data_IF_288397748083
#
_entry.id   IF_288397748083
#
_cell.length_a   1.000
_cell.length_b   1.000
_cell.length_c   1.000
_cell.angle_alpha   90.00
_cell.angle_beta   90.00
_cell.angle_gamma   90.00
#
_symmetry.space_group_name_H-M   'P 1'
#
loop_
_entity.id
_entity.type
_entity.pdbx_description
1 polymer ?
#
# COMPACT_ATOMS: atom_id res chain seq x y z
N UNK A 1 -4.80 -15.76 2.24
CA UNK A 1 -4.46 -16.12 0.61
C UNK A 1 -3.08 -15.88 0.85
N UNK A 2 -1.80 -16.25 -0.33
CA UNK A 2 -0.83 -15.38 -0.08
C UNK A 2 -1.07 -14.32 -0.98
N UNK A 3 0.07 -13.09 -0.18
CA UNK A 3 -0.04 -11.40 -1.45
C UNK A 3 0.72 -11.99 -2.51
N UNK A 4 1.82 -12.73 -2.58
CA UNK A 4 2.07 -12.97 -3.31
C UNK A 4 1.84 -13.62 -4.52
N UNK A 5 0.78 -14.65 -3.98
CA UNK A 5 0.46 -15.03 -5.43
C UNK A 5 -1.03 -14.33 -6.28
N UNK A 6 -1.60 -13.79 -5.35
CA UNK A 6 -2.22 -12.53 -5.88
C UNK A 6 -1.61 -11.29 -6.73
N UNK A 7 -0.26 -11.28 -5.95
CA UNK A 7 -0.02 -9.94 -6.84
C UNK A 7 0.56 -10.50 -8.63
N UNK A 8 1.31 -11.92 -8.30
CA UNK A 8 1.29 -12.36 -9.73
C UNK A 8 0.16 -12.99 -10.71
N UNK A 9 -0.93 -12.91 -9.84
CA UNK A 9 -2.09 -12.84 -10.68
C UNK A 9 -2.61 -11.70 -11.52
N UNK A 10 -2.43 -10.98 -10.74
CA UNK A 10 -3.07 -9.12 -10.90
C UNK A 10 -1.86 -8.81 -12.12
N UNK A 11 -0.31 -9.23 -11.92
CA UNK A 11 0.47 -9.15 -13.02
C UNK A 11 -0.13 -9.53 -14.86
N UNK A 12 -0.66 -10.45 -14.59
CA UNK A 12 -0.80 -11.36 -15.73
C UNK A 12 -1.82 -10.99 -15.85
N UNK A 13 -3.26 -10.46 -15.21
CA UNK A 13 -4.24 -9.96 -16.03
C UNK A 13 -4.63 -8.52 -17.07
N UNK A 14 -4.63 -8.73 -17.50
CA UNK A 14 -4.84 -7.76 -19.17
C UNK A 14 -5.50 -6.37 -18.98
N UNK A 15 -6.45 -6.35 -17.99
CA UNK A 15 -7.12 -5.47 -17.38
C UNK A 15 -7.13 -5.17 -15.51
N UNK A 16 -7.14 -4.22 -15.32
CA UNK A 16 -7.25 -4.41 -13.97
C UNK A 16 -7.55 -3.16 -13.41
N UNK A 17 -8.46 -2.81 -12.77
CA UNK A 17 -9.36 -1.73 -11.35
C UNK A 17 -8.22 -0.51 -11.41
N UNK A 18 -8.86 0.97 -10.89
CA UNK A 18 -7.65 1.41 -10.53
C UNK A 18 -7.28 0.98 -8.85
N UNK A 19 -7.80 0.01 -8.30
CA UNK A 19 -7.37 -0.20 -6.81
C UNK A 19 -6.45 -1.76 -7.06
N UNK A 20 -6.81 -2.71 -7.82
CA UNK A 20 -6.00 -3.55 -8.29
C UNK A 20 -4.02 -2.86 -8.53
N UNK A 21 -3.94 -1.35 -9.79
CA UNK A 21 -3.56 -0.64 -10.39
C UNK A 21 -2.53 -0.58 -8.68
N UNK A 22 -2.80 0.14 -8.02
CA UNK A 22 -2.98 0.76 -6.60
C UNK A 22 -1.83 -0.43 -5.35
N UNK A 23 -2.47 -1.09 -5.83
CA UNK A 23 -1.47 -2.71 -4.99
C UNK A 23 -0.59 -2.82 -6.00
N UNK A 24 -0.61 -3.17 -6.54
CA UNK A 24 0.67 -3.42 -7.41
C UNK A 24 1.98 -2.33 -7.65
N UNK A 25 1.16 -1.01 -7.83
CA UNK A 25 2.46 0.23 -7.26
C UNK A 25 2.99 -0.03 -5.94
N UNK A 26 2.58 0.04 -5.17
CA UNK A 26 2.50 -0.23 -3.60
C UNK A 26 3.56 -1.47 -3.37
N UNK A 27 3.06 -2.55 -4.17
CA UNK A 27 4.15 -3.65 -4.00
C UNK A 27 5.52 -3.07 -4.94
N UNK A 28 5.48 -2.79 -5.60
CA UNK A 28 6.52 -2.08 -6.46
C UNK A 28 7.79 -1.66 -5.69
N UNK A 29 6.82 -0.34 -5.26
CA UNK A 29 7.66 0.60 -4.24
C UNK A 29 8.38 0.00 -3.08
N UNK A 30 7.75 -1.42 -2.80
CA UNK A 30 8.38 -1.67 -1.26
C UNK A 30 9.80 -2.96 -1.89
N UNK A 31 9.43 -3.34 -3.35
CA UNK A 31 10.59 -4.06 -3.84
C UNK A 31 11.80 -2.97 -4.24
N UNK A 32 11.69 -2.01 -4.31
CA UNK A 32 12.92 -1.39 -5.12
C UNK A 32 14.38 -1.54 -4.25
N UNK A 33 15.25 -1.93 -4.90
CA UNK A 33 16.78 -1.74 -4.40
C UNK A 33 17.28 -0.98 -5.04
N UNK A 34 18.34 0.09 -4.92
CA UNK A 34 18.05 0.66 -3.59
C UNK A 34 16.82 1.13 -3.29
N UNK A 35 15.97 1.35 -2.46
CA UNK A 35 14.69 2.13 -1.91
C UNK A 35 14.78 3.37 -2.37
N UNK A 36 13.91 3.71 -2.94
CA UNK A 36 13.38 4.90 -3.56
C UNK A 36 12.43 5.49 -2.25
N UNK A 37 13.12 6.29 -1.75
CA UNK A 37 12.31 6.46 -0.52
C UNK A 37 11.56 8.21 -0.98
N UNK A 38 11.75 8.75 -2.23
CA UNK A 38 10.88 10.06 -2.50
C UNK A 38 9.19 9.42 -3.26
N UNK A 39 9.44 8.00 -4.09
CA UNK A 39 8.63 7.68 -4.82
C UNK A 39 7.17 6.79 -3.60
N UNK A 40 8.19 5.84 -2.80
CA UNK A 40 7.70 5.50 -1.03
C UNK A 40 6.52 6.58 -0.73
N UNK A 41 7.15 7.84 -0.30
CA UNK A 41 6.21 8.58 0.26
C UNK A 41 4.83 8.68 -0.61
N UNK A 42 5.28 9.29 -1.86
CA UNK A 42 4.34 9.73 -2.51
C UNK A 42 3.37 8.86 -2.58
N UNK A 43 3.57 7.10 -3.04
CA UNK A 43 2.54 6.30 -3.35
C UNK A 43 1.48 5.96 -1.90
N UNK A 44 2.76 6.50 -0.60
CA UNK A 44 1.94 6.06 0.70
C UNK A 44 1.03 7.63 0.73
N UNK A 45 1.25 8.50 0.64
CA UNK A 45 0.29 9.52 0.35
C UNK A 45 -0.94 9.54 -0.62
N UNK A 46 -0.86 8.91 -1.63
CA UNK A 46 -1.77 8.51 -2.50
C UNK A 46 -2.63 7.39 -2.11
N UNK A 47 -1.92 6.30 -1.68
CA UNK A 47 -3.15 5.32 -0.99
C UNK A 47 -3.43 6.05 0.00
N UNK A 48 -3.46 6.56 1.16
CA UNK A 48 -4.60 7.26 2.02
C UNK A 48 -5.16 8.58 2.15
N UNK A 49 -4.72 9.13 0.76
CA UNK A 49 -6.09 9.85 0.32
C UNK A 49 -7.16 9.12 -0.72
N UNK A 50 -6.65 7.94 -1.33
CA UNK A 50 -7.73 7.76 -1.98
C UNK A 50 -8.77 6.28 -1.24
N UNK A 51 -8.15 6.17 -0.14
CA UNK A 51 -8.48 4.53 0.65
C UNK A 51 -8.90 5.32 2.25
N UNK A 52 -9.64 5.87 2.41
CA UNK A 52 -10.35 6.42 3.73
C UNK A 52 -9.87 5.18 4.91
N UNK A 53 -10.92 3.94 5.13
CA UNK A 53 -10.42 2.74 5.34
C UNK A 53 -8.91 2.72 5.90
N UNK A 54 -8.19 2.82 5.21
CA UNK A 54 -6.74 3.44 5.46
C UNK A 54 -5.97 3.78 7.04
N UNK A 55 -7.15 5.29 6.90
CA UNK A 55 -6.62 5.85 8.31
C UNK A 55 -6.64 5.12 9.37
N UNK A 56 -8.32 4.07 9.68
CA UNK A 56 -8.74 3.57 10.70
C UNK A 56 -7.90 2.48 10.76
N UNK A 57 -7.69 1.61 9.59
CA UNK A 57 -6.81 0.66 10.01
C UNK A 57 -5.30 0.47 9.91
N UNK A 58 -4.46 1.63 9.59
CA UNK A 58 -3.23 1.96 9.90
C UNK A 58 -2.90 2.63 11.02
N UNK A 59 -4.08 3.11 11.76
CA UNK A 59 -4.10 3.56 13.39
C UNK A 59 -2.94 3.11 14.22
N UNK A 60 -2.65 1.86 14.58
CA UNK A 60 -2.10 0.54 15.11
C UNK A 60 -0.29 1.64 15.43
N UNK A 61 0.06 2.34 14.65
CA UNK A 61 1.06 2.70 14.26
C UNK A 61 1.45 4.23 14.36
N UNK A 62 0.73 4.74 15.88
CA UNK A 62 0.44 5.79 16.58
C UNK A 62 1.87 6.96 16.14
N UNK A 63 3.10 6.11 15.99
CA UNK A 63 4.53 7.20 15.95
C UNK A 63 4.74 7.29 14.30
N UNK A 64 4.30 6.61 13.31
CA UNK A 64 4.31 6.99 11.81
C UNK A 64 3.28 7.88 11.33
N UNK A 65 1.95 7.72 12.15
CA UNK A 65 1.01 8.58 12.17
C UNK A 65 0.80 9.73 11.84
N UNK A 66 1.71 10.28 13.37
CA UNK A 66 2.42 11.73 13.84
C UNK A 66 3.27 12.19 13.43
N UNK A 67 4.45 11.63 12.87
CA UNK A 67 5.06 12.39 12.38
C UNK A 67 5.29 13.03 11.00
N UNK A 68 5.90 14.22 10.76
CA UNK A 68 6.54 14.20 8.86
C UNK A 68 6.53 13.35 8.46
N UNK A 69 6.08 13.13 7.21
CA UNK A 69 7.18 11.83 6.66
C UNK A 69 8.62 12.07 6.26
N UNK A 70 9.00 13.36 6.64
CA UNK A 70 10.45 13.62 6.56
C UNK A 70 10.98 13.39 7.76
N UNK A 71 10.45 12.65 8.36
CA UNK A 71 11.11 12.46 9.87
C UNK A 71 11.39 11.27 10.15
N UNK A 72 10.98 10.39 8.88
CA UNK A 72 10.63 8.85 9.03
C UNK A 72 11.99 8.04 8.67
N UNK A 73 12.71 6.73 9.23
CA UNK A 73 13.22 6.13 8.72
C UNK A 73 13.20 5.33 7.54
N UNK A 74 13.69 5.04 6.04
CA UNK A 74 12.86 4.44 5.36
C UNK A 74 12.26 3.01 5.72
N UNK A 75 12.96 2.23 6.46
CA UNK A 75 12.37 1.06 7.06
C UNK A 75 11.12 1.49 7.79
N UNK A 76 10.38 2.61 8.35
CA UNK A 76 9.15 2.84 9.03
C UNK A 76 8.19 3.48 7.78
N UNK A 77 8.90 4.02 6.31
CA UNK A 77 7.85 4.14 5.46
C UNK A 77 7.79 2.63 4.43
N UNK A 78 8.87 1.72 4.56
CA UNK A 78 8.69 0.73 3.54
C UNK A 78 7.77 -0.43 4.60
N UNK A 79 7.47 -0.25 6.07
CA UNK A 79 6.75 -1.08 7.24
C UNK A 79 5.23 -0.61 6.77
N UNK A 80 5.26 1.17 6.56
CA UNK A 80 3.83 1.44 6.36
C UNK A 80 3.47 1.19 4.65
N UNK A 81 3.99 0.76 3.33
CA UNK A 81 3.40 0.39 2.49
C UNK A 81 3.01 -0.64 2.50
N UNK A 82 4.01 -1.70 3.22
CA UNK A 82 3.49 -3.13 3.71
C UNK A 82 2.35 -3.74 4.19
N UNK A 83 1.84 -2.47 5.40
CA UNK A 83 0.66 -2.43 6.16
C UNK A 83 -0.48 -2.14 5.22
N UNK A 84 -0.29 -0.65 4.19
CA UNK A 84 -1.33 -0.41 3.40
C UNK A 84 -1.61 -1.53 2.07
N UNK A 85 -0.65 -2.04 1.83
CA UNK A 85 -0.87 -3.66 0.61
C UNK A 85 -1.87 -4.59 1.46
N UNK A 86 -1.57 -5.00 2.47
CA UNK A 86 -2.36 -5.80 3.10
C UNK A 86 -3.63 -5.34 3.67
N UNK A 87 -3.89 -4.38 3.75
CA UNK A 87 -5.15 -3.97 3.63
C UNK A 87 -6.10 -3.24 2.45
N UNK A 88 -5.07 -3.16 0.91
CA UNK A 88 -5.76 -3.47 -0.16
C UNK A 88 -6.25 -4.20 -0.47
N UNK A 89 -5.35 -4.99 -0.23
CA UNK A 89 -5.35 -6.83 -0.88
C UNK A 89 -6.74 -6.99 -0.31
N UNK A 90 -6.56 -7.10 0.75
CA UNK A 90 -7.54 -7.81 1.90
C UNK A 90 -9.38 -7.64 1.71
N UNK A 91 -9.31 -6.12 1.19
CA UNK A 91 -10.70 -5.71 0.68
C UNK A 91 -10.69 -5.75 -0.88
N UNK A 92 -10.32 -5.59 -1.86
CA UNK A 92 -10.16 -5.97 -3.09
C UNK A 92 -10.84 -7.61 -2.95
N UNK A 93 -9.82 -8.66 -2.33
CA UNK A 93 -10.12 -9.83 -1.58
C UNK A 93 -11.96 -10.36 -0.96
N UNK A 94 -12.43 -9.15 -0.02
CA UNK A 94 -13.49 -9.28 0.41
C UNK A 94 -14.50 -8.97 0.00
N UNK A 95 -14.48 -8.33 -1.29
CA UNK A 95 -15.97 -7.92 -2.13
C UNK A 95 -16.59 -6.68 -1.41
N UNK A 96 -15.82 -6.09 -0.88
CA UNK A 96 -16.09 -4.92 0.17
C UNK A 96 -16.22 -3.67 -0.65
N UNK A 97 -15.88 -3.61 -1.96
CA UNK A 97 -16.43 -2.86 -2.85
C UNK A 97 -17.72 -2.51 -3.31
N UNK A 98 -18.33 -2.13 -2.43
CA UNK A 98 -19.49 -1.63 -2.76
C UNK A 98 -19.31 -0.93 -3.92
N UNK A 99 -20.87 -1.10 -4.83
CA UNK A 99 -20.63 -0.69 -6.17
C UNK A 99 -21.66 0.28 -6.20
#
# INVERSE_FOLDING_TARGET
MDINLYIEGLRQSQEKTSRQKDILDTWEEIQKVPFDRQTAIKQAKKNKLNYSNLREKTSPMFVIGTRPWEELYDKDICLNLQWQLGVLVEEEMSGSVKT
#
